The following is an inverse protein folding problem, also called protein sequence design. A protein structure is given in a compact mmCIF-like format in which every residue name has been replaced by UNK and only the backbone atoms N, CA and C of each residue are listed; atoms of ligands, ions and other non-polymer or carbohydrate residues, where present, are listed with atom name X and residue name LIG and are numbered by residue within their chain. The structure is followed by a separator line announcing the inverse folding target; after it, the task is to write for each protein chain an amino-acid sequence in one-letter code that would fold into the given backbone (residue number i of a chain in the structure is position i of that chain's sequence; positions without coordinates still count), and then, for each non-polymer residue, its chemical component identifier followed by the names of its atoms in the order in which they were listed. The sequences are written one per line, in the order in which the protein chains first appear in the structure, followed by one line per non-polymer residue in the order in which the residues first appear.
data_IF_810728835636
#
_entry.id   IF_810728835636
#
_cell.length_a   1.000
_cell.length_b   1.000
_cell.length_c   1.000
_cell.angle_alpha   90.00
_cell.angle_beta   90.00
_cell.angle_gamma   90.00
#
_symmetry.space_group_name_H-M   'P 1'
#
loop_
_entity.id
_entity.type
_entity.pdbx_description
1 polymer ?
#
# COMPACT_ATOMS: atom_id res chain seq x y z
N UNK A 1 -16.78 -22.24 21.70
CA UNK A 1 -17.45 -21.98 20.28
C UNK A 1 -16.48 -21.58 19.69
N UNK A 2 -15.66 -22.23 19.18
CA UNK A 2 -14.88 -21.83 18.06
C UNK A 2 -15.25 -21.59 16.18
N UNK A 3 -15.46 -20.50 16.40
CA UNK A 3 -15.58 -19.63 14.53
C UNK A 3 -14.30 -20.40 13.68
N UNK A 4 -14.55 -21.21 12.97
CA UNK A 4 -13.37 -21.53 12.28
C UNK A 4 -13.78 -20.40 10.85
N UNK A 5 -12.95 -19.22 11.00
CA UNK A 5 -12.49 -18.01 9.58
C UNK A 5 -12.74 -18.87 8.53
N UNK A 6 -13.50 -19.13 7.60
CA UNK A 6 -13.26 -19.61 6.15
C UNK A 6 -12.48 -18.98 5.54
N UNK A 7 -11.37 -19.72 5.08
CA UNK A 7 -10.03 -18.83 4.20
C UNK A 7 -10.77 -19.08 2.99
N UNK A 8 -11.08 -18.32 2.31
CA UNK A 8 -11.21 -18.68 0.75
C UNK A 8 -10.45 -17.38 0.01
N UNK A 9 -8.64 -17.76 0.18
CA UNK A 9 -8.17 -17.70 -1.02
C UNK A 9 -7.58 -19.04 -2.24
N UNK A 10 -8.15 -18.77 -3.24
CA UNK A 10 -7.36 -19.32 -3.61
C UNK A 10 -5.95 -19.79 -4.19
N UNK A 11 -5.77 -21.08 -3.82
CA UNK A 11 -4.92 -21.87 -4.05
C UNK A 11 -3.24 -21.34 -3.16
N UNK A 12 -2.95 -20.26 -2.00
CA UNK A 12 -2.49 -20.39 -1.22
C UNK A 12 -2.12 -20.84 0.22
N UNK A 13 -1.75 -21.92 0.10
CA UNK A 13 -1.84 -22.75 1.67
C UNK A 13 -0.59 -22.03 2.54
N UNK A 14 -1.21 -21.05 3.22
CA UNK A 14 -0.39 -20.61 4.41
C UNK A 14 -0.43 -20.90 5.37
N UNK A 15 0.62 -21.00 6.22
CA UNK A 15 1.03 -21.61 7.45
C UNK A 15 -0.07 -20.66 8.89
N UNK A 16 -0.19 -21.33 9.39
CA UNK A 16 -1.50 -20.73 10.72
C UNK A 16 -0.51 -19.99 11.33
N UNK A 17 0.75 -19.87 11.60
CA UNK A 17 1.82 -18.92 12.29
C UNK A 17 2.15 -17.68 11.17
N UNK A 18 1.87 -17.93 9.93
CA UNK A 18 1.99 -17.00 9.67
C UNK A 18 1.57 -15.75 9.75
N UNK A 19 -0.03 -15.94 10.70
CA UNK A 19 -0.14 -14.17 10.88
C UNK A 19 0.34 -13.42 11.98
N UNK A 20 1.24 -13.93 12.63
CA UNK A 20 2.04 -13.62 13.41
C UNK A 20 3.37 -13.68 13.20
N UNK A 21 3.56 -13.66 11.98
CA UNK A 21 4.87 -13.48 11.64
C UNK A 21 5.08 -12.71 10.28
N UNK A 22 6.16 -11.18 10.56
CA UNK A 22 6.47 -10.86 9.01
C UNK A 22 7.53 -10.88 8.91
N UNK A 23 8.44 -11.63 8.10
CA UNK A 23 9.29 -11.98 7.29
C UNK A 23 10.48 -12.30 8.98
N UNK A 24 10.80 -11.48 9.58
CA UNK A 24 12.08 -12.00 10.43
C UNK A 24 11.55 -11.27 12.34
N UNK A 25 10.14 -10.90 11.82
CA UNK A 25 9.90 -10.48 13.03
C UNK A 25 8.35 -11.54 13.50
N UNK A 26 8.92 -12.56 14.50
CA UNK A 26 8.49 -13.47 14.88
C UNK A 26 7.02 -13.29 15.85
N UNK A 27 7.04 -12.17 16.28
CA UNK A 27 5.89 -11.60 17.61
C UNK A 27 5.23 -11.02 16.95
N UNK A 28 4.88 -10.37 15.38
CA UNK A 28 3.85 -9.76 14.50
C UNK A 28 2.55 -9.52 14.95
N UNK A 29 2.40 -8.18 14.80
CA UNK A 29 0.71 -7.55 15.16
C UNK A 29 0.18 -6.57 14.37
N UNK A 30 -1.02 -6.56 14.02
CA UNK A 30 -1.40 -5.32 13.98
C UNK A 30 -1.93 -4.75 15.15
N UNK A 31 -0.61 -3.69 15.57
CA UNK A 31 -0.79 -2.22 16.51
C UNK A 31 -2.52 -1.39 15.95
N UNK A 32 -2.87 -1.26 15.07
CA UNK A 32 -3.95 -0.77 14.39
C UNK A 32 -4.51 -1.51 13.09
N UNK A 33 -5.52 -1.89 13.21
CA UNK A 33 -6.36 -2.63 12.12
C UNK A 33 -7.71 -1.90 11.59
N UNK A 34 -8.19 -2.50 10.50
CA UNK A 34 -9.75 -2.14 10.01
C UNK A 34 -9.89 -2.91 10.00
N UNK A 35 -11.43 -3.02 9.67
CA UNK A 35 -12.44 -4.45 9.96
C UNK A 35 -12.60 -5.15 8.00
N UNK A 36 -12.51 -5.93 8.18
CA UNK A 36 -12.45 -6.81 6.90
C UNK A 36 -13.24 -6.16 5.75
N UNK A 37 -13.08 -6.33 4.41
CA UNK A 37 -13.65 -6.04 3.49
C UNK A 37 -14.74 -5.84 3.10
N UNK A 38 -15.40 -7.76 3.54
CA UNK A 38 -16.52 -8.07 3.76
C UNK A 38 -17.84 -8.01 4.54
N UNK A 39 -17.22 -7.20 5.86
CA UNK A 39 -17.48 -6.47 6.80
C UNK A 39 -18.69 -4.61 6.04
N UNK A 40 -18.12 -4.38 5.38
CA UNK A 40 -18.19 -3.12 4.34
C UNK A 40 -19.45 -2.93 3.95
N UNK A 41 -20.21 -4.02 3.49
CA UNK A 41 -21.60 -4.29 2.78
C UNK A 41 -21.42 -3.76 1.58
N UNK A 42 -20.08 -3.63 0.88
CA UNK A 42 -20.10 -3.67 -0.39
C UNK A 42 -19.25 -4.39 -1.29
N UNK A 43 -19.32 -4.28 -2.79
CA UNK A 43 -18.57 -5.35 -3.50
C UNK A 43 -17.14 -4.47 -4.02
N UNK A 44 -16.40 -4.54 -3.13
CA UNK A 44 -14.79 -3.62 -3.42
C UNK A 44 -14.33 -3.99 -4.96
N UNK A 45 -13.89 -3.03 -6.21
CA UNK A 45 -13.72 -3.39 -7.45
C UNK A 45 -11.53 -2.91 -7.12
N UNK A 46 -11.45 -1.75 -6.00
CA UNK A 46 -10.05 -1.33 -5.57
C UNK A 46 -10.02 -1.26 -4.21
N UNK A 47 -8.63 -1.78 -4.45
CA UNK A 47 -8.09 -1.30 -3.10
C UNK A 47 -6.73 -0.74 -2.87
N UNK A 48 -6.85 0.39 -2.67
CA UNK A 48 -5.53 1.50 -2.32
C UNK A 48 -4.63 1.52 -1.11
N UNK A 49 -3.36 0.95 -1.18
CA UNK A 49 -3.14 0.78 -0.07
C UNK A 49 -1.69 1.90 -0.30
N UNK A 50 -1.82 2.72 0.43
CA UNK A 50 -0.77 4.03 0.68
C UNK A 50 -0.09 4.00 1.61
N UNK A 51 1.68 4.24 0.74
CA UNK A 51 2.71 4.19 1.98
C UNK A 51 2.29 5.82 2.84
N UNK A 52 2.44 5.57 3.85
CA UNK A 52 2.58 7.12 4.18
C UNK A 52 3.47 7.28 5.41
N UNK A 53 3.70 7.65 5.96
CA UNK A 53 4.85 7.89 7.38
C UNK A 53 4.02 8.71 8.61
N UNK A 54 4.53 8.56 10.22
CA UNK A 54 3.48 8.37 11.46
C UNK A 54 3.32 9.97 11.23
N UNK A 55 4.17 11.07 10.50
CA UNK A 55 3.86 12.11 10.98
C UNK A 55 3.52 13.09 9.48
N UNK A 56 3.10 11.99 9.09
CA UNK A 56 2.51 12.76 7.19
C UNK A 56 0.77 12.37 7.25
N UNK A 57 0.78 13.28 8.56
CA UNK A 57 -1.02 14.01 9.27
C UNK A 57 -1.79 14.36 7.62
N UNK A 58 -1.22 15.84 7.32
CA UNK A 58 -1.23 16.67 6.22
C UNK A 58 -1.81 15.94 5.14
N UNK A 59 -0.51 14.67 4.36
CA UNK A 59 -0.72 14.17 2.80
C UNK A 59 -2.45 13.16 3.10
N UNK A 60 -2.08 12.54 4.43
CA UNK A 60 -3.08 11.26 4.36
C UNK A 60 -4.44 12.32 4.29
N UNK A 61 -4.30 13.18 4.93
CA UNK A 61 -5.67 14.48 4.99
C UNK A 61 -5.93 14.56 3.62
N UNK A 62 -4.68 15.26 2.95
CA UNK A 62 -5.02 15.43 1.18
C UNK A 62 -5.76 14.62 0.76
N UNK A 63 -5.27 13.08 0.72
CA UNK A 63 -5.31 12.24 -0.03
C UNK A 63 -7.36 12.40 0.05
N UNK A 64 -7.47 11.90 1.94
CA UNK A 64 -8.79 11.73 2.25
C UNK A 64 -9.64 12.63 1.17
N UNK A 65 -9.20 14.50 1.06
CA UNK A 65 -10.52 15.24 0.55
C UNK A 65 -9.90 15.44 -0.81
N UNK A 66 -9.25 14.67 -1.90
CA UNK A 66 -8.89 14.79 -3.00
C UNK A 66 -9.01 12.91 -3.54
N UNK A 67 -8.26 12.98 -4.17
CA UNK A 67 -8.22 11.60 -4.89
C UNK A 67 -8.45 10.00 -4.47
N UNK A 68 -8.66 10.25 -3.11
CA UNK A 68 -8.52 9.37 -2.16
C UNK A 68 -10.17 9.39 -1.67
N UNK A 69 -11.54 10.56 -1.90
CA UNK A 69 -12.25 10.82 -1.32
C UNK A 69 -13.27 9.74 -2.08
N UNK A 70 -13.69 9.11 -1.27
CA UNK A 70 -14.97 7.76 -1.42
C UNK A 70 -16.53 8.76 -2.40
N UNK A 71 -16.60 9.73 -1.34
CA UNK A 71 -17.80 10.25 -1.22
C UNK A 71 -18.01 11.08 -2.89
N UNK A 72 -16.57 11.58 -3.21
CA UNK A 72 -16.18 12.29 -4.45
C UNK A 72 -16.40 11.43 -5.59
N UNK A 73 -15.73 10.01 -5.38
CA UNK A 73 -15.53 9.20 -6.63
C UNK A 73 -16.23 7.83 -6.38
N UNK A 74 -17.45 7.75 -5.75
CA UNK A 74 -18.72 6.87 -5.04
C UNK A 74 -19.22 6.65 -6.85
N UNK A 75 -19.62 7.82 -7.45
CA UNK A 75 -20.19 7.33 -8.38
C UNK A 75 -19.44 6.54 -10.28
N UNK A 76 -18.08 6.79 -9.80
CA UNK A 76 -17.28 5.64 -10.80
C UNK A 76 -17.06 4.23 -10.55
N UNK A 77 -17.18 3.99 -8.99
CA UNK A 77 -17.04 2.47 -8.33
C UNK A 77 -16.58 2.26 -6.75
N UNK A 78 -17.00 0.76 -6.83
CA UNK A 78 -16.44 0.89 -5.07
C UNK A 78 -15.03 0.67 -4.98
N UNK A 79 -14.30 1.77 -4.23
CA UNK A 79 -13.23 1.17 -3.40
C UNK A 79 -12.88 1.61 -1.82
N UNK A 80 -11.74 1.41 -1.88
CA UNK A 80 -10.63 1.80 -0.47
C UNK A 80 -9.97 2.10 -0.19
N UNK A 81 -9.28 3.00 0.11
CA UNK A 81 -8.26 3.73 0.32
C UNK A 81 -7.32 3.17 2.24
N UNK A 82 -6.40 2.50 2.32
CA UNK A 82 -5.91 2.64 3.83
C UNK A 82 -4.24 2.80 3.45
N UNK A 83 -4.10 3.57 4.89
CA UNK A 83 -3.17 4.11 5.27
C UNK A 83 -2.27 3.19 5.72
N UNK A 84 -0.58 2.64 5.44
CA UNK A 84 -0.27 2.05 5.98
C UNK A 84 0.96 2.34 6.59
N UNK A 85 1.24 1.84 7.70
CA UNK A 85 2.24 2.77 8.55
C UNK A 85 3.21 1.75 9.79
N UNK A 86 4.24 2.17 10.17
CA UNK A 86 4.84 1.71 11.58
C UNK A 86 4.26 2.24 12.66
N UNK A 87 5.36 1.81 13.72
CA UNK A 87 5.30 2.53 15.22
C UNK A 87 5.89 3.14 14.95
N UNK A 88 5.87 4.44 15.54
CA UNK A 88 6.96 5.82 15.98
C UNK A 88 7.81 5.12 16.90
N UNK A 89 9.27 6.36 16.72
CA UNK A 89 10.39 5.80 17.66
C UNK A 89 9.52 5.77 18.94
N UNK A 90 10.70 5.23 19.93
CA UNK A 90 10.09 5.23 21.48
C UNK A 90 10.19 6.60 21.91
N UNK A 91 10.60 7.45 21.86
CA UNK A 91 10.98 9.07 21.90
C UNK A 91 9.58 9.53 21.70
N UNK A 92 8.95 9.31 20.42
CA UNK A 92 7.74 10.21 20.21
C UNK A 92 6.38 9.65 20.20
N UNK A 93 6.06 9.27 21.50
CA UNK A 93 4.68 8.64 22.24
C UNK A 93 3.65 10.34 21.90
N UNK A 94 3.98 11.05 21.77
CA UNK A 94 2.98 11.81 21.66
C UNK A 94 2.70 11.71 20.11
N UNK A 95 3.41 11.72 19.14
CA UNK A 95 2.74 11.54 18.06
C UNK A 95 1.94 10.33 17.67
N UNK A 96 2.74 8.71 18.45
CA UNK A 96 1.89 7.75 18.58
C UNK A 96 -0.03 7.94 18.69
N UNK A 97 0.25 9.18 19.71
CA UNK A 97 -0.91 9.39 20.67
C UNK A 97 -1.89 9.91 19.75
N UNK A 98 -1.56 10.91 18.57
CA UNK A 98 -1.80 11.99 17.45
C UNK A 98 -2.45 10.63 16.37
N UNK A 99 -1.51 9.59 16.10
CA UNK A 99 -1.95 8.39 15.23
C UNK A 99 -3.57 8.02 16.05
N UNK A 100 -3.41 7.58 17.06
CA UNK A 100 -4.58 7.12 17.36
C UNK A 100 -5.99 7.78 17.35
N UNK A 101 -5.55 9.26 17.98
CA UNK A 101 -6.72 9.76 17.35
C UNK A 101 -7.27 10.36 16.06
N UNK A 102 -6.05 10.01 15.01
CA UNK A 102 -6.47 10.30 13.58
C UNK A 102 -7.12 9.07 13.27
N UNK A 103 -7.10 7.23 13.72
CA UNK A 103 -7.32 6.32 13.33
C UNK A 103 -8.98 6.80 14.00
N UNK A 104 -9.01 6.92 15.47
CA UNK A 104 -10.56 6.69 15.78
C UNK A 104 -11.52 7.81 14.94
N UNK A 105 -11.01 8.93 14.37
CA UNK A 105 -11.32 9.92 13.42
C UNK A 105 -12.40 9.07 12.25
N UNK A 106 -10.81 8.71 11.36
CA UNK A 106 -11.14 8.72 9.91
C UNK A 106 -11.49 6.82 9.98
N UNK A 107 -10.84 5.95 10.76
CA UNK A 107 -10.93 4.47 10.46
C UNK A 107 -9.97 3.76 9.44
N UNK A 108 -8.92 4.31 8.96
CA UNK A 108 -8.63 4.06 7.60
C UNK A 108 -6.61 3.66 7.73
N UNK A 109 -6.52 3.42 8.93
CA UNK A 109 -4.79 3.39 9.00
C UNK A 109 -4.66 1.97 9.43
N UNK A 110 -3.94 1.25 9.14
CA UNK A 110 -2.87 0.01 9.16
C UNK A 110 -1.73 0.33 9.95
N UNK A 111 -1.19 -0.27 10.65
CA UNK A 111 -0.26 0.19 12.07
C UNK A 111 0.66 -1.38 12.17
N UNK A 112 1.62 -1.51 11.99
CA UNK A 112 2.39 -3.00 12.44
C UNK A 112 3.00 -2.47 13.48
N UNK A 113 3.51 -3.43 14.30
CA UNK A 113 4.63 -3.43 15.65
C UNK A 113 5.65 -2.64 15.11
N UNK A 114 6.26 -2.89 14.10
CA UNK A 114 7.82 -2.25 14.05
C UNK A 114 8.23 -0.71 13.60
N UNK A 115 9.31 -0.15 13.99
CA UNK A 115 9.62 1.10 13.73
C UNK A 115 9.42 1.41 12.54
N UNK A 116 8.53 2.49 11.69
CA UNK A 116 8.69 3.46 10.90
C UNK A 116 9.94 3.80 10.26
N UNK A 117 10.57 3.64 9.67
CA UNK A 117 11.65 4.23 9.01
C UNK A 117 12.12 3.33 7.39
N UNK A 118 12.79 4.34 6.84
CA UNK A 118 13.15 4.08 5.06
C UNK A 118 13.49 2.87 4.81
N UNK A 119 14.05 2.20 5.97
CA UNK A 119 15.02 0.90 5.55
C UNK A 119 13.73 -0.25 5.99
N UNK A 120 12.71 0.14 6.64
CA UNK A 120 11.89 -0.90 6.78
C UNK A 120 10.23 -1.18 6.30
N UNK A 121 10.60 -0.43 4.71
CA UNK A 121 9.54 -0.07 4.15
C UNK A 121 9.07 -1.65 3.44
N UNK A 122 9.98 -2.42 3.29
CA UNK A 122 9.87 -4.05 3.42
C UNK A 122 8.98 -4.58 4.20
N UNK A 123 8.88 -4.15 5.15
CA UNK A 123 7.94 -4.61 6.12
C UNK A 123 6.29 -4.33 5.89
N UNK A 124 6.45 -2.76 5.76
CA UNK A 124 5.83 -2.27 5.34
C UNK A 124 4.84 -2.58 4.50
N UNK A 125 5.41 -2.93 3.38
CA UNK A 125 4.75 -3.28 1.83
C UNK A 125 4.05 -4.63 2.41
N UNK A 126 4.98 -5.77 2.72
CA UNK A 126 4.41 -6.68 3.19
C UNK A 126 3.40 -6.94 4.50
N UNK A 127 3.44 -6.15 4.68
CA UNK A 127 1.98 -6.02 5.81
C UNK A 127 1.01 -5.19 5.34
N UNK A 128 0.60 -4.92 4.63
CA UNK A 128 0.13 -4.20 3.62
C UNK A 128 -0.65 -5.38 2.56
N UNK A 129 0.25 -6.22 1.81
CA UNK A 129 0.04 -7.55 1.42
C UNK A 129 -0.52 -8.53 2.28
N UNK A 130 -0.42 -8.47 3.62
CA UNK A 130 -0.82 -9.26 4.19
C UNK A 130 -2.01 -9.41 4.92
N UNK A 131 -2.49 -7.85 5.05
CA UNK A 131 -3.41 -7.03 5.69
C UNK A 131 -4.72 -7.83 4.38
N UNK A 132 -4.63 -7.53 2.79
CA UNK A 132 -5.19 -7.49 1.93
C UNK A 132 -5.78 -9.33 1.72
N UNK A 133 -4.41 -10.25 2.27
CA UNK A 133 -4.71 -11.74 1.85
C UNK A 133 -5.44 -12.37 3.03
N UNK A 134 -5.31 -11.34 4.54
CA UNK A 134 -6.58 -11.96 5.62
C UNK A 134 -7.91 -11.24 5.21
N UNK A 135 -8.00 -10.19 5.06
CA UNK A 135 -9.17 -9.49 5.15
C UNK A 135 -9.55 -8.48 3.72
N UNK A 136 -9.50 -9.00 2.96
CA UNK A 136 -9.73 -8.25 1.70
C UNK A 136 -9.78 -8.83 0.65
N UNK A 137 -9.13 -9.92 0.16
CA UNK A 137 -8.85 -11.06 -0.84
C UNK A 137 -9.93 -11.01 -2.00
N UNK A 138 -10.95 -10.26 -1.84
CA UNK A 138 -12.11 -10.61 -2.83
C UNK A 138 -11.93 -9.44 -3.63
N UNK A 139 -11.11 -8.27 -3.17
CA UNK A 139 -10.91 -7.27 -4.63
C UNK A 139 -10.13 -7.86 -5.95
N UNK A 140 -11.06 -6.67 -6.93
CA UNK A 140 -10.28 -7.28 -8.46
C UNK A 140 -8.50 -6.75 -8.38
N UNK A 141 -8.75 -5.74 -7.62
CA UNK A 141 -7.54 -4.92 -8.05
C UNK A 141 -6.66 -4.54 -6.48
N UNK A 142 -5.43 -4.54 -6.35
CA UNK A 142 -4.93 -3.99 -5.39
C UNK A 142 -4.11 -2.89 -6.06
N UNK A 143 -3.85 -1.32 -5.08
CA UNK A 143 -2.65 -0.33 -6.08
C UNK A 143 -1.99 -0.09 -4.79
N UNK A 144 -0.99 -0.29 -4.64
CA UNK A 144 0.44 0.08 -3.61
C UNK A 144 0.14 1.60 -4.22
N UNK A 145 0.56 3.24 -3.26
CA UNK A 145 1.32 4.08 -3.89
C UNK A 145 1.49 4.60 -2.80
N UNK A 146 2.60 5.79 -2.92
CA UNK A 146 3.24 6.43 -1.76
C UNK A 146 2.29 7.85 -1.25
N UNK A 147 2.32 8.13 -0.20
CA UNK A 147 1.51 9.68 -0.11
C UNK A 147 1.75 10.85 -0.27
N UNK A 148 3.14 11.07 -1.16
CA UNK A 148 3.18 12.07 -2.33
C UNK A 148 3.02 11.81 -4.02
N UNK A 149 2.11 11.16 -3.58
CA UNK A 149 1.79 10.41 -5.50
C UNK A 149 0.02 10.98 -6.07
N UNK A 150 -0.08 11.36 -6.71
CA UNK A 150 -1.46 11.19 -7.14
C UNK A 150 -2.13 10.42 -8.11
N UNK A 151 -3.44 9.94 -8.02
CA UNK A 151 -3.87 9.18 -8.41
C UNK A 151 -5.48 9.39 -9.18
N UNK A 152 -5.40 9.37 -10.42
CA UNK A 152 -6.65 9.54 -11.34
C UNK A 152 -7.32 8.48 -10.90
N UNK A 153 -8.09 8.22 -9.67
CA UNK A 153 -9.40 7.76 -9.37
C UNK A 153 -10.10 7.06 -10.09
N UNK A 154 -10.99 8.23 -10.89
CA UNK A 154 -12.11 8.16 -11.50
C UNK A 154 -11.89 7.29 -13.18
N UNK A 155 -10.64 7.88 -12.99
CA UNK A 155 -10.24 7.31 -14.37
C UNK A 155 -10.07 5.46 -14.25
N UNK A 156 -9.39 5.14 -13.42
CA UNK A 156 -8.81 3.37 -13.07
C UNK A 156 -10.27 2.54 -12.95
N UNK A 157 -11.34 3.89 -12.03
CA UNK A 157 -12.44 2.33 -11.48
C UNK A 157 -13.20 2.83 -13.07
N UNK A 158 -13.50 3.81 -13.88
CA UNK A 158 -14.20 3.38 -14.97
C UNK A 158 -13.54 2.59 -16.01
N UNK A 159 -12.36 2.36 -16.26
CA UNK A 159 -11.10 1.40 -16.72
C UNK A 159 -11.68 0.01 -16.58
N UNK A 160 -12.41 -0.67 -15.70
CA UNK A 160 -12.76 -1.54 -14.94
C UNK A 160 -13.72 -2.13 -16.42
N UNK A 161 -14.41 -1.36 -16.91
CA UNK A 161 -15.46 -1.74 -17.95
C UNK A 161 -14.84 -1.97 -19.15
N UNK A 162 -13.51 -1.85 -19.67
CA UNK A 162 -12.98 -2.34 -20.47
C UNK A 162 -12.10 -3.27 -20.88
N UNK A 163 -11.75 -3.70 -21.91
CA UNK A 163 -11.69 -4.89 -22.65
C UNK A 163 -10.22 -4.96 -22.03
N UNK A 164 -9.55 -4.10 -21.52
CA UNK A 164 -8.26 -4.58 -20.84
C UNK A 164 -8.20 -5.14 -19.63
N UNK A 165 -9.35 -5.00 -18.82
CA UNK A 165 -9.28 -5.67 -17.33
C UNK A 165 -9.68 -7.15 -17.81
N UNK A 166 -10.74 -7.46 -18.55
CA UNK A 166 -11.04 -9.07 -19.41
C UNK A 166 -9.91 -9.69 -19.59
N UNK A 167 -8.79 -8.78 -20.89
CA UNK A 167 -7.67 -9.80 -20.65
C UNK A 167 -6.93 -9.94 -19.61
N UNK A 168 -6.83 -9.13 -18.36
CA UNK A 168 -6.34 -9.28 -17.12
C UNK A 168 -6.62 -10.42 -16.35
N UNK A 169 -8.19 -10.37 -16.42
CA UNK A 169 -8.92 -11.72 -15.79
C UNK A 169 -8.75 -13.00 -16.56
N UNK A 170 -8.35 -12.78 -17.96
CA UNK A 170 -8.01 -13.96 -18.87
C UNK A 170 -6.75 -15.22 -18.75
N UNK A 171 -5.81 -13.96 -17.92
CA UNK A 171 -4.43 -14.59 -17.52
C UNK A 171 -4.38 -15.00 -16.03
N UNK A 172 -5.80 -15.48 -15.30
CA UNK A 172 -6.33 -15.41 -14.25
C UNK A 172 -5.94 -14.87 -13.55
N UNK A 173 -5.82 -13.30 -13.53
CA UNK A 173 -6.03 -12.17 -12.53
C UNK A 173 -3.56 -12.23 -12.40
N UNK A 174 -3.03 -12.98 -12.95
CA UNK A 174 -1.92 -12.94 -12.49
C UNK A 174 -1.31 -11.54 -13.70
N UNK A 175 -1.09 -10.43 -13.39
CA UNK A 175 -0.28 -9.34 -13.80
C UNK A 175 -0.02 -8.38 -12.55
N UNK A 176 0.60 -7.79 -13.04
CA UNK A 176 1.22 -6.60 -12.29
C UNK A 176 1.82 -5.46 -13.81
N UNK A 177 0.88 -3.63 -12.70
CA UNK A 177 1.10 -2.88 -14.03
C UNK A 177 2.07 -1.99 -13.23
N UNK A 178 3.33 -1.30 -13.97
CA UNK A 178 4.23 -0.69 -13.14
C UNK A 178 4.99 0.37 -14.08
N UNK A 179 5.60 1.30 -14.08
CA UNK A 179 6.73 1.71 -14.81
C UNK A 179 8.18 1.13 -14.64
N UNK A 180 8.20 0.10 -15.74
CA UNK A 180 9.62 -0.26 -15.85
C UNK A 180 10.58 -0.15 -15.81
N UNK A 181 11.83 -0.37 -14.62
CA UNK A 181 13.03 0.76 -14.48
C UNK A 181 14.13 -0.31 -15.11
N UNK A 182 14.70 -0.73 -16.20
CA UNK A 182 15.65 -1.76 -16.65
C UNK A 182 17.10 -0.84 -16.21
N UNK A 183 17.71 -1.62 -15.72
CA UNK A 183 19.44 -0.88 -15.69
C UNK A 183 19.62 -0.36 -14.67
N UNK A 184 18.05 -0.27 -13.49
CA UNK A 184 18.68 0.66 -12.36
C UNK A 184 19.72 -0.23 -11.55
N UNK A 185 21.04 0.29 -11.09
CA UNK A 185 21.79 -0.17 -10.50
C UNK A 185 21.78 0.11 -9.26
N UNK A 186 22.84 -0.28 -7.99
CA UNK A 186 22.46 -0.61 -6.13
C UNK A 186 23.42 1.02 -5.95
N UNK A 187 22.73 1.70 -5.72
CA UNK A 187 23.22 3.17 -5.39
C UNK A 187 24.44 2.81 -4.01
N UNK A 188 25.65 2.84 -4.35
CA UNK A 188 26.64 2.89 -3.55
C UNK A 188 27.16 3.94 -2.89
N UNK A 189 26.91 5.50 -2.92
CA UNK A 189 26.93 6.24 -2.01
C UNK A 189 26.21 6.92 -0.95
N UNK A 190 27.08 6.75 0.11
CA UNK A 190 26.53 7.05 1.39
C UNK A 190 25.61 8.13 1.81
N UNK A 191 25.73 9.21 0.40
CA UNK A 191 25.33 10.51 1.17
C UNK A 191 23.41 10.72 0.33
N UNK A 192 23.16 9.19 -0.49
CA UNK A 192 21.97 9.27 -0.62
C UNK A 192 21.25 8.21 0.50
N UNK A 193 19.66 8.81 0.72
CA UNK A 193 18.68 8.12 0.61
C UNK A 193 18.89 6.54 0.82
N UNK A 194 19.27 6.05 -0.69
CA UNK A 194 19.47 5.23 -1.81
C UNK A 194 20.77 3.99 -1.62
N UNK A 195 21.30 4.36 -0.45
CA UNK A 195 22.79 3.94 -0.40
C UNK A 195 22.28 2.21 0.14
N UNK A 196 23.32 1.69 -0.53
CA UNK A 196 23.59 -0.17 -0.11
C UNK A 196 25.07 0.22 0.45
N UNK A 197 25.46 -0.47 1.24
CA UNK A 197 26.25 -1.20 1.29
C UNK A 197 26.97 -2.70 0.60
N UNK A 198 28.56 -2.53 0.19
CA UNK A 198 28.42 -3.98 -0.01
C UNK A 198 28.24 -5.08 0.91
N UNK A 199 28.12 -4.89 1.98
CA UNK A 199 28.06 -5.47 2.84
C UNK A 199 26.73 -6.31 2.92
N UNK A 200 26.13 -5.23 2.62
CA UNK A 200 24.18 -5.55 2.93
C UNK A 200 23.82 -6.30 1.18
N UNK A 201 24.78 -6.20 0.29
CA UNK A 201 24.03 -6.76 -1.11
C UNK A 201 25.41 -6.45 -2.21
N UNK A 202 25.86 -7.69 -2.09
CA UNK A 202 27.05 -8.27 -3.28
C UNK A 202 26.46 -8.16 -4.67
N UNK A 203 27.44 -7.40 -5.55
CA UNK A 203 27.35 -7.73 -6.67
C UNK A 203 26.22 -6.41 -7.50
N UNK A 204 25.99 -6.23 -8.52
CA UNK A 204 25.19 -5.30 -9.35
C UNK A 204 23.64 -5.72 -8.96
N UNK A 205 23.30 -4.26 -9.25
CA UNK A 205 21.67 -4.64 -8.74
C UNK A 205 20.95 -5.01 -10.45
N UNK A 206 19.92 -6.30 -10.11
CA UNK A 206 18.94 -7.02 -11.50
C UNK A 206 18.35 -5.87 -11.78
N UNK A 207 17.99 -4.88 -11.79
CA UNK A 207 17.32 -3.37 -11.61
C UNK A 207 16.10 -3.63 -10.95
N UNK A 208 14.67 -2.86 -10.69
CA UNK A 208 13.46 -2.87 -10.41
C UNK A 208 12.44 -3.15 -11.23
N UNK A 209 11.25 -3.76 -10.97
CA UNK A 209 10.23 -4.05 -11.33
C UNK A 209 10.36 -5.31 -12.33
N UNK A 210 11.08 -6.27 -12.21
CA UNK A 210 11.00 -7.73 -13.04
C UNK A 210 9.94 -8.41 -12.27
N UNK A 211 9.54 -9.55 -13.20
CA UNK A 211 8.29 -9.73 -12.52
C UNK A 211 8.64 -11.00 -11.14
N UNK A 212 9.61 -11.38 -11.43
CA UNK A 212 10.43 -11.96 -9.68
C UNK A 212 10.82 -11.25 -9.08
N UNK A 213 10.67 -9.85 -8.38
CA UNK A 213 11.41 -8.94 -7.96
C UNK A 213 10.32 -7.66 -7.81
N UNK A 214 9.33 -7.71 -7.18
CA UNK A 214 8.41 -6.05 -6.33
C UNK A 214 9.50 -4.81 -6.51
N UNK A 215 9.56 -3.97 -7.41
CA UNK A 215 9.36 -2.57 -7.25
C UNK A 215 8.97 -1.91 -8.09
N UNK A 216 7.68 -1.35 -7.22
CA UNK A 216 7.07 -0.25 -7.84
C UNK A 216 7.16 1.14 -7.45
N UNK A 217 8.03 2.08 -8.64
CA UNK A 217 7.78 3.36 -7.96
C UNK A 217 7.38 3.92 -9.81
N UNK A 218 6.24 5.16 -9.16
CA UNK A 218 6.03 6.16 -10.28
C UNK A 218 6.75 7.58 -9.71
N UNK A 219 7.59 7.82 -10.91
CA UNK A 219 8.49 9.06 -10.77
C UNK A 219 7.42 10.35 -10.36
N UNK A 220 7.15 10.80 -9.30
CA UNK A 220 6.09 11.94 -9.00
C UNK A 220 6.64 13.04 -9.87
N UNK A 221 8.15 13.54 -10.10
CA UNK A 221 8.25 14.42 -11.45
C UNK A 221 7.61 14.75 -12.61
N UNK A 222 7.46 13.27 -12.82
CA UNK A 222 6.63 13.15 -14.89
C UNK A 222 5.42 13.79 -14.28
N UNK A 223 5.04 14.12 -13.51
CA UNK A 223 3.30 14.22 -13.21
C UNK A 223 2.91 15.96 -12.47
N UNK A 224 4.68 16.51 -12.11
CA UNK A 224 4.26 17.93 -12.02
C UNK A 224 3.55 18.61 -13.49
N UNK A 225 3.48 18.75 -14.60
CA UNK A 225 2.81 20.15 -15.15
C UNK A 225 1.53 19.41 -15.16
N UNK A 226 1.15 18.02 -15.05
CA UNK A 226 -0.70 18.24 -15.13
C UNK A 226 -0.97 18.25 -13.38
N UNK A 227 -0.36 18.13 -12.09
CA UNK A 227 -0.35 19.15 -10.57
C UNK A 227 -0.31 19.87 -10.63
N UNK A 228 0.46 20.77 -11.38
CA UNK A 228 0.08 22.43 -11.19
C UNK A 228 -0.44 23.09 -12.36
N UNK A 229 -1.38 22.23 -13.21
CA UNK A 229 -2.28 22.57 -14.08
C UNK A 229 -3.44 22.20 -13.27
N UNK A 230 -3.64 21.33 -12.52
CA UNK A 230 -5.09 20.91 -11.83
C UNK A 230 -5.38 21.23 -10.69
N UNK A 231 -4.41 22.09 -9.78
CA UNK A 231 -4.49 22.01 -8.46
C UNK A 231 -4.01 23.96 -8.34
N UNK A 232 -5.28 24.39 -8.88
CA UNK A 232 -5.15 25.98 -8.45
C UNK A 232 -5.41 25.99 -7.02
N UNK A 233 -5.05 26.74 -6.45
CA UNK A 233 -4.96 27.52 -4.76
C UNK A 233 -6.21 27.98 -4.88
N UNK A 234 -7.18 27.30 -4.31
CA UNK A 234 -8.20 27.47 -3.16
C UNK A 234 -8.07 27.83 -1.95
#
# INVERSE_FOLDING_TARGET
MSNQMSIHSKNVKINETDFHKLFNITDFEFQLQQPPCSEIGLKLDLLILVHSAPDHFKQRHTIRQTWGSQKQNSQFGNFRVLFLIGLVSNSNQKEQGMIVLENLQFKDIIQGNFIDHYRNLTYKHVMGLKWFHYFCDEVKVILKVDDDVFVNTPFILQSFETDFWQLAQDQNGNFLICNLMVGSEIIRDNQTKYYVSEEMLKGDGIGCGKGQYPGVYSRVTSFLPWITKNTKDT
#
